data_IF_815789253972
#
_entry.id   IF_815789253972
#
_cell.length_a   1.000
_cell.length_b   1.000
_cell.length_c   1.000
_cell.angle_alpha   90.00
_cell.angle_beta   90.00
_cell.angle_gamma   90.00
#
_symmetry.space_group_name_H-M   'P 1'
#
loop_
_entity.id
_entity.type
_entity.pdbx_description
1 polymer ?
#
# COMPACT_ATOMS: atom_id res chain seq x y z
N UNK A 1 17.15 -11.89 10.24
CA UNK A 1 17.71 -12.29 9.03
C UNK A 1 19.45 -12.35 9.14
N UNK A 2 20.02 -13.83 9.04
CA UNK A 2 21.41 -14.35 9.41
C UNK A 2 22.46 -13.23 7.76
N UNK A 3 23.48 -12.47 8.34
CA UNK A 3 23.80 -11.60 7.49
C UNK A 3 25.76 -12.60 7.34
N UNK A 4 26.23 -12.36 6.69
CA UNK A 4 27.94 -13.51 7.23
C UNK A 4 28.79 -12.18 6.75
N UNK A 5 29.59 -12.09 7.92
CA UNK A 5 31.25 -10.97 7.69
C UNK A 5 31.75 -11.95 6.99
N UNK A 6 33.62 -11.83 5.66
CA UNK A 6 34.28 -12.33 6.04
C UNK A 6 35.65 -11.19 6.16
N UNK A 7 36.66 -12.34 7.32
CA UNK A 7 37.53 -10.74 7.82
C UNK A 7 38.32 -12.14 7.92
N UNK A 8 39.80 -11.15 7.21
CA UNK A 8 41.39 -11.76 7.16
C UNK A 8 42.05 -10.61 8.05
N UNK A 9 43.26 -11.66 9.04
CA UNK A 9 44.26 -10.85 10.16
C UNK A 9 44.79 -11.89 10.03
N UNK A 10 46.50 -11.58 10.64
CA UNK A 10 47.81 -12.33 10.48
C UNK A 10 47.57 -13.74 11.73
N UNK A 11 46.44 -13.31 12.73
CA UNK A 11 45.67 -14.29 14.01
C UNK A 11 44.55 -14.41 13.49
N UNK A 12 43.94 -15.98 14.37
CA UNK A 12 42.39 -15.74 14.22
C UNK A 12 42.15 -14.77 14.81
N UNK A 13 42.13 -14.67 16.04
CA UNK A 13 41.98 -13.94 17.14
C UNK A 13 41.89 -12.51 16.40
N UNK A 14 42.78 -11.88 16.11
CA UNK A 14 42.48 -10.34 15.56
C UNK A 14 41.57 -10.58 13.92
N UNK A 15 41.09 -11.68 13.39
CA UNK A 15 40.89 -11.48 13.07
C UNK A 15 38.63 -11.40 13.65
N UNK A 16 39.12 -12.10 14.31
CA UNK A 16 37.32 -12.41 14.79
C UNK A 16 37.21 -10.70 16.06
N UNK A 17 38.25 -10.06 16.45
CA UNK A 17 38.32 -9.10 16.96
C UNK A 17 38.17 -7.63 15.93
N UNK A 18 38.65 -7.88 14.37
CA UNK A 18 38.55 -7.13 13.81
C UNK A 18 36.60 -6.55 12.60
N UNK A 19 36.69 -8.52 12.96
CA UNK A 19 35.28 -8.60 12.66
C UNK A 19 33.83 -8.21 13.50
N UNK A 20 34.05 -8.42 14.78
CA UNK A 20 33.27 -7.81 16.04
C UNK A 20 33.50 -6.15 15.73
N UNK A 21 34.73 -5.54 15.93
CA UNK A 21 34.59 -4.24 16.08
C UNK A 21 34.14 -3.50 14.93
N UNK A 22 34.02 -4.33 13.33
CA UNK A 22 33.47 -3.39 12.31
C UNK A 22 31.88 -3.77 12.31
N UNK A 23 31.13 -4.95 12.96
CA UNK A 23 29.83 -5.15 13.24
C UNK A 23 29.18 -4.40 14.72
N UNK A 24 29.96 -4.08 15.58
CA UNK A 24 29.81 -3.74 16.57
C UNK A 24 28.95 -4.19 17.93
N UNK A 25 29.55 -5.71 17.65
CA UNK A 25 28.72 -6.84 18.01
C UNK A 25 29.63 -7.16 19.06
N UNK A 26 28.82 -7.93 20.07
CA UNK A 26 29.60 -8.90 21.23
C UNK A 26 30.05 -10.38 20.74
N UNK A 27 30.68 -11.06 21.27
CA UNK A 27 31.14 -12.29 20.41
C UNK A 27 30.16 -13.27 20.98
N UNK A 28 29.13 -12.98 21.99
CA UNK A 28 28.04 -13.92 22.38
C UNK A 28 26.97 -13.89 21.31
N UNK A 29 26.67 -12.62 20.70
CA UNK A 29 25.73 -12.19 19.45
C UNK A 29 25.89 -12.91 18.23
N UNK A 30 27.14 -13.50 17.69
CA UNK A 30 27.64 -14.09 16.91
C UNK A 30 27.69 -15.76 16.81
N UNK A 31 28.40 -16.31 15.84
CA UNK A 31 28.68 -17.53 15.25
C UNK A 31 29.75 -17.13 14.56
N UNK A 32 30.82 -17.49 15.03
CA UNK A 32 32.53 -17.66 14.43
C UNK A 32 32.79 -18.81 13.90
N UNK A 33 33.07 -19.01 12.59
CA UNK A 33 33.46 -20.15 12.00
C UNK A 33 35.07 -19.62 11.28
N UNK A 34 35.67 -20.59 11.64
CA UNK A 34 37.54 -20.35 11.10
C UNK A 34 37.57 -21.27 9.51
N UNK A 35 37.66 -20.20 8.32
CA UNK A 35 37.21 -20.75 7.05
C UNK A 35 39.13 -21.03 6.74
N UNK A 36 40.05 -20.02 7.30
CA UNK A 36 41.59 -20.53 7.08
C UNK A 36 42.09 -20.27 8.40
N UNK A 37 42.77 -20.76 8.34
CA UNK A 37 44.08 -20.94 10.03
C UNK A 37 45.12 -20.21 9.23
N UNK A 38 45.77 -19.29 9.91
CA UNK A 38 47.16 -18.51 10.16
C UNK A 38 47.77 -19.52 9.55
N UNK A 39 49.10 -19.43 9.05
CA UNK A 39 50.14 -20.22 8.65
C UNK A 39 51.55 -19.13 9.01
N UNK A 40 52.27 -19.42 9.87
CA UNK A 40 53.70 -18.13 9.96
C UNK A 40 54.46 -18.84 8.58
N UNK A 41 55.12 -17.97 7.96
CA UNK A 41 56.17 -18.41 7.14
C UNK A 41 57.10 -18.45 7.69
N UNK A 42 58.61 -18.96 7.05
CA UNK A 42 59.90 -18.86 7.30
C UNK A 42 60.64 -17.64 6.74
N UNK A 43 61.13 -17.04 7.73
CA UNK A 43 61.73 -15.57 7.38
C UNK A 43 60.95 -14.52 6.46
N UNK A 44 59.87 -14.65 6.92
CA UNK A 44 58.78 -13.73 6.31
C UNK A 44 58.55 -13.83 5.16
N UNK A 45 58.92 -14.97 4.57
CA UNK A 45 58.32 -15.81 3.16
C UNK A 45 57.18 -16.90 3.32
N UNK A 46 55.87 -16.77 2.82
CA UNK A 46 55.05 -17.87 3.06
C UNK A 46 53.67 -17.59 4.14
N UNK A 47 53.93 -16.54 4.98
CA UNK A 47 52.57 -16.13 5.73
C UNK A 47 51.51 -16.49 4.93
N UNK A 48 50.43 -16.76 5.47
CA UNK A 48 49.15 -16.57 5.65
C UNK A 48 48.16 -16.35 6.41
N UNK A 49 47.56 -15.47 6.18
CA UNK A 49 46.73 -14.73 6.82
C UNK A 49 45.32 -15.66 7.62
N UNK A 50 44.53 -15.90 9.07
CA UNK A 50 43.69 -16.30 9.22
C UNK A 50 42.49 -15.84 8.36
N UNK A 51 41.29 -16.08 7.88
CA UNK A 51 40.22 -16.15 7.49
C UNK A 51 38.63 -16.65 8.46
N UNK A 52 38.01 -15.62 8.86
CA UNK A 52 36.76 -16.03 9.42
C UNK A 52 35.82 -15.72 9.01
N UNK A 53 35.01 -16.27 9.37
CA UNK A 53 33.26 -16.14 8.70
C UNK A 53 32.59 -16.41 10.21
N UNK A 54 31.79 -14.61 10.23
CA UNK A 54 31.06 -14.07 11.61
C UNK A 54 29.97 -14.17 10.60
N UNK A 55 28.96 -15.37 11.06
CA UNK A 55 27.13 -15.42 11.13
C UNK A 55 26.65 -14.20 12.12
N UNK A 56 25.49 -13.68 12.25
CA UNK A 56 25.53 -12.83 12.87
C UNK A 56 23.48 -12.68 12.77
N UNK A 57 22.77 -12.15 13.57
CA UNK A 57 21.47 -12.07 13.04
C UNK A 57 21.31 -10.55 13.15
N UNK A 58 20.75 -9.76 12.02
CA UNK A 58 20.27 -8.51 12.19
C UNK A 58 18.63 -8.44 12.42
N UNK A 59 18.83 -8.03 13.45
CA UNK A 59 17.16 -7.60 13.56
C UNK A 59 16.34 -7.21 12.51
N UNK A 60 15.57 -7.37 11.36
CA UNK A 60 15.07 -6.78 10.55
C UNK A 60 14.05 -5.81 10.88
N UNK A 61 14.69 -4.47 10.90
CA UNK A 61 13.54 -3.39 10.91
C UNK A 61 12.38 -3.29 9.80
N UNK A 62 11.86 -3.59 10.20
CA UNK A 62 10.42 -3.68 9.02
C UNK A 62 10.29 -2.32 8.25
N UNK A 63 10.85 -0.77 9.14
CA UNK A 63 10.58 0.44 8.58
C UNK A 63 11.65 0.44 7.37
N UNK A 64 13.01 -0.50 7.21
CA UNK A 64 14.18 -0.27 6.37
C UNK A 64 13.26 -1.27 5.33
N UNK A 65 13.17 -2.52 5.68
CA UNK A 65 12.31 -3.40 5.03
C UNK A 65 11.20 -2.70 3.67
N UNK A 66 10.73 -1.47 4.34
CA UNK A 66 9.20 -0.95 3.67
C UNK A 66 10.38 -0.04 3.10
N UNK A 67 10.95 0.85 3.36
CA UNK A 67 11.68 1.96 3.02
C UNK A 67 12.73 1.24 1.57
N UNK A 68 13.69 0.59 1.52
CA UNK A 68 14.31 -0.27 0.83
C UNK A 68 13.03 -0.77 -0.58
N UNK A 69 12.55 -1.36 -0.28
CA UNK A 69 11.26 -2.21 -1.26
C UNK A 69 10.63 -0.78 -1.84
N UNK A 70 9.91 0.18 -1.21
CA UNK A 70 9.23 1.21 -2.25
C UNK A 70 10.14 2.15 -2.26
N UNK A 71 11.58 2.72 -2.20
CA UNK A 71 12.73 3.35 -2.80
C UNK A 71 12.89 2.21 -4.33
N UNK A 72 13.08 0.84 -4.08
CA UNK A 72 13.63 0.03 -5.59
C UNK A 72 12.57 0.44 -6.45
N UNK A 73 11.41 0.13 -6.02
CA UNK A 73 9.81 0.09 -6.76
C UNK A 73 10.06 1.37 -7.64
N UNK A 74 9.54 2.56 -6.73
CA UNK A 74 9.71 3.51 -7.54
C UNK A 74 11.00 4.16 -8.45
N UNK A 75 12.29 3.73 -8.07
CA UNK A 75 13.45 3.87 -8.85
C UNK A 75 13.20 3.05 -10.38
N UNK A 76 12.25 1.47 -10.40
CA UNK A 76 12.19 1.23 -11.55
C UNK A 76 11.54 1.77 -12.47
N UNK A 77 10.19 2.45 -11.63
CA UNK A 77 8.97 3.40 -12.24
C UNK A 77 9.30 4.43 -13.32
N UNK A 78 10.70 5.21 -12.66
CA UNK A 78 11.76 6.28 -12.83
C UNK A 78 11.18 7.26 -12.75
N UNK A 79 10.66 7.07 -11.12
CA UNK A 79 9.89 8.01 -10.07
C UNK A 79 11.16 8.82 -8.98
N UNK A 80 11.03 9.88 -8.94
CA UNK A 80 12.04 9.93 -7.49
C UNK A 80 11.24 10.90 -6.49
N UNK A 81 11.02 10.57 -5.39
CA UNK A 81 9.64 10.44 -4.24
C UNK A 81 10.67 10.57 -3.26
N UNK A 82 10.32 11.37 -1.91
CA UNK A 82 10.18 11.36 -0.79
C UNK A 82 9.40 10.55 -0.03
N UNK A 83 9.77 9.33 0.85
CA UNK A 83 8.97 8.04 1.44
C UNK A 83 9.35 8.79 2.75
N UNK A 84 8.02 9.23 3.08
CA UNK A 84 7.74 9.21 4.73
C UNK A 84 7.11 8.21 5.63
N UNK A 85 7.75 7.88 6.40
CA UNK A 85 6.81 6.59 7.28
C UNK A 85 6.77 6.70 8.44
N UNK A 86 4.96 6.30 9.08
CA UNK A 86 4.41 7.24 10.50
C UNK A 86 3.88 5.72 11.12
N UNK A 87 3.95 5.52 12.13
CA UNK A 87 3.61 4.28 13.02
C UNK A 87 2.00 4.88 13.43
N UNK A 88 1.14 4.06 13.26
CA UNK A 88 -0.24 4.40 13.61
C UNK A 88 -0.32 3.80 15.03
N UNK A 89 -1.13 4.55 15.74
CA UNK A 89 -1.81 4.34 17.01
C UNK A 89 -2.62 2.90 16.88
N UNK A 90 -2.69 2.17 16.20
CA UNK A 90 -3.16 0.55 15.76
C UNK A 90 -2.12 -0.46 15.72
N UNK A 91 -0.84 0.02 15.95
CA UNK A 91 0.16 -0.76 14.81
C UNK A 91 0.63 -0.72 14.28
N UNK A 92 -0.47 -0.46 12.93
CA UNK A 92 0.14 -0.26 11.53
C UNK A 92 0.94 0.44 11.38
N UNK A 93 1.19 0.97 9.87
CA UNK A 93 2.61 1.60 8.84
C UNK A 93 1.47 2.72 8.45
N UNK A 94 1.97 3.75 8.10
CA UNK A 94 1.55 4.85 7.24
C UNK A 94 3.03 5.18 5.96
N UNK A 95 2.70 4.61 4.86
CA UNK A 95 3.67 4.89 3.75
C UNK A 95 3.33 6.61 3.09
N UNK A 96 3.54 7.72 3.51
CA UNK A 96 3.06 8.70 2.59
C UNK A 96 4.25 8.84 1.37
N UNK A 97 3.98 9.36 -0.31
CA UNK A 97 5.23 9.60 -0.75
C UNK A 97 4.47 11.10 -1.11
N UNK A 98 5.63 11.85 -1.51
CA UNK A 98 5.52 13.43 -1.95
C UNK A 98 6.67 13.33 -2.97
N UNK A 99 6.44 14.17 -4.00
CA UNK A 99 7.61 14.38 -5.16
C UNK A 99 7.02 14.62 -6.58
N UNK A 100 8.00 14.87 -7.33
CA UNK A 100 7.77 14.91 -8.89
C UNK A 100 7.28 13.59 -9.42
N UNK A 101 6.17 13.99 -10.29
CA UNK A 101 5.83 12.05 -11.17
C UNK A 101 4.94 11.61 -10.56
N UNK A 102 4.05 12.18 -9.09
CA UNK A 102 2.80 11.05 -8.37
C UNK A 102 2.10 10.81 -9.54
N UNK A 103 1.37 11.26 -10.58
CA UNK A 103 0.71 10.68 -11.20
C UNK A 103 1.06 9.11 -11.84
N UNK A 104 2.18 9.04 -12.35
CA UNK A 104 2.90 7.52 -12.19
C UNK A 104 2.54 7.01 -11.50
N UNK A 105 3.06 6.81 -10.28
CA UNK A 105 2.63 6.44 -8.97
C UNK A 105 0.77 5.91 -8.52
N UNK A 106 0.17 7.05 -8.58
CA UNK A 106 -1.05 7.19 -8.41
C UNK A 106 -1.76 5.96 -9.66
N UNK A 107 -1.70 6.80 -10.86
CA UNK A 107 -2.19 5.65 -12.38
C UNK A 107 -3.74 6.30 -12.46
N UNK A 108 -4.39 5.36 -13.07
CA UNK A 108 -5.89 5.86 -13.44
C UNK A 108 -6.43 4.95 -12.57
N UNK A 109 -7.07 6.27 -11.70
CA UNK A 109 -8.18 6.25 -10.39
C UNK A 109 -7.20 5.56 -9.44
N UNK A 110 -6.35 5.84 -8.69
CA UNK A 110 -5.30 4.70 -7.91
C UNK A 110 -4.80 3.43 -8.17
N UNK A 111 -5.14 2.61 -9.56
CA UNK A 111 -5.00 1.48 -9.18
C UNK A 111 -3.64 1.24 -8.89
N UNK A 112 -2.73 2.28 -9.54
CA UNK A 112 -0.94 1.77 -9.27
C UNK A 112 -0.70 2.07 -8.01
N UNK A 113 -0.92 2.93 -7.69
CA UNK A 113 -0.95 3.11 -5.76
C UNK A 113 -1.70 1.99 -5.20
N UNK A 114 -2.80 1.81 -5.26
CA UNK A 114 -3.52 -0.23 -4.94
C UNK A 114 -1.87 -1.01 -4.75
N UNK A 115 -1.80 -1.26 -6.62
CA UNK A 115 -0.55 -2.44 -6.24
C UNK A 115 0.47 -1.91 -6.04
N UNK A 116 1.34 -0.98 -6.02
CA UNK A 116 1.94 -0.51 -4.77
C UNK A 116 2.03 -0.61 -3.41
N UNK A 117 0.79 -0.55 -2.91
CA UNK A 117 0.44 -1.05 -0.97
C UNK A 117 0.35 -2.44 -1.61
N UNK A 118 -0.46 -3.33 -2.16
CA UNK A 118 -0.49 -4.83 -2.37
C UNK A 118 1.01 -5.20 -2.15
N UNK A 119 2.05 -5.25 -3.06
CA UNK A 119 3.23 -5.62 -3.42
C UNK A 119 3.75 -5.05 -1.99
N UNK A 120 3.90 -4.17 -1.52
CA UNK A 120 4.83 -3.59 -0.43
C UNK A 120 3.98 -4.58 0.72
N UNK A 121 2.94 -4.50 1.11
CA UNK A 121 2.54 -5.60 2.48
C UNK A 121 2.65 -6.95 2.07
N UNK A 122 3.01 -7.45 0.43
CA UNK A 122 3.44 -9.02 0.35
C UNK A 122 4.59 -8.83 0.49
N UNK A 123 5.67 -7.95 -0.06
CA UNK A 123 7.27 -7.79 0.06
C UNK A 123 7.53 -8.20 2.00
N UNK A 124 7.10 -7.05 2.70
CA UNK A 124 7.97 -6.69 4.28
C UNK A 124 6.98 -8.42 5.16
N UNK A 125 5.74 -8.65 4.55
CA UNK A 125 5.21 -9.37 5.55
C UNK A 125 5.75 -10.73 5.09
N UNK A 126 6.22 -11.30 3.67
CA UNK A 126 6.90 -12.56 3.49
C UNK A 126 8.19 -12.98 4.35
N UNK A 127 7.70 -14.01 5.49
CA UNK A 127 9.09 -14.67 6.28
C UNK A 127 8.95 -14.15 7.31
N UNK A 128 8.02 -13.72 8.13
CA UNK A 128 8.26 -12.32 9.11
C UNK A 128 6.82 -13.15 9.93
N UNK A 129 7.00 -13.78 11.46
CA UNK A 129 6.49 -13.74 12.11
C UNK A 129 5.13 -12.82 12.93
N UNK A 130 5.48 -11.46 12.66
CA UNK A 130 4.15 -10.56 13.06
C UNK A 130 4.34 -10.08 11.46
N UNK A 131 2.24 -9.90 11.47
CA UNK A 131 1.56 -9.29 10.26
C UNK A 131 1.67 -8.05 10.16
N UNK A 132 2.39 -6.92 9.82
CA UNK A 132 2.36 -5.38 9.62
C UNK A 132 1.07 -5.05 8.75
N UNK A 133 -0.04 -3.91 8.99
CA UNK A 133 -0.59 -3.41 7.92
C UNK A 133 -0.18 -2.33 7.84
N UNK A 134 0.21 -1.90 6.14
CA UNK A 134 1.40 -0.92 5.61
C UNK A 134 -0.10 -0.28 4.73
N UNK A 135 -0.29 0.55 5.24
CA UNK A 135 -0.88 2.29 3.75
C UNK A 135 -0.02 2.70 3.44
N UNK A 136 -0.21 2.72 1.72
CA UNK A 136 0.21 3.60 1.22
C UNK A 136 -0.03 4.77 0.58
N UNK A 137 0.15 6.10 0.22
CA UNK A 137 -0.73 7.20 -0.16
C UNK A 137 0.19 8.19 -0.93
N UNK A 138 -0.34 8.22 -1.37
CA UNK A 138 0.89 9.82 -2.67
C UNK A 138 -0.20 10.83 -2.33
N UNK A 139 0.22 12.46 -2.02
CA UNK A 139 -0.01 13.14 -1.78
C UNK A 139 -1.80 13.63 -1.27
N UNK A 140 -1.93 12.52 -0.36
CA UNK A 140 -3.19 12.89 0.06
C UNK A 140 -4.21 12.37 -0.85
N UNK A 141 -3.45 11.60 -2.03
CA UNK A 141 -4.98 11.31 -3.36
C UNK A 141 -6.03 10.91 -3.17
N UNK A 142 -6.16 9.70 -1.83
CA UNK A 142 -7.42 8.94 -1.40
C UNK A 142 -8.58 9.99 -0.84
N UNK A 143 -8.10 10.77 -0.62
CA UNK A 143 -9.53 11.72 0.05
C UNK A 143 -9.16 12.78 -0.96
N UNK A 144 -8.71 13.61 -2.11
CA UNK A 144 -8.93 14.24 -2.92
C UNK A 144 -9.93 13.44 -3.70
N UNK A 145 -9.58 11.93 -3.99
CA UNK A 145 -10.26 11.34 -5.14
C UNK A 145 -11.67 10.79 -4.32
N UNK A 146 -11.95 11.12 -3.05
CA UNK A 146 -13.11 10.99 -2.32
C UNK A 146 -14.32 12.06 -2.97
N UNK A 147 -13.53 13.20 -2.59
CA UNK A 147 -13.78 14.84 -2.23
C UNK A 147 -14.53 14.62 -4.01
N UNK A 148 -13.82 14.60 -4.71
CA UNK A 148 -13.93 14.35 -7.01
C UNK A 148 -14.78 13.87 -6.63
N UNK A 149 -15.52 12.40 -6.18
CA UNK A 149 -16.41 11.50 -6.33
C UNK A 149 -17.56 11.87 -6.28
N UNK A 150 -17.63 12.66 -4.69
CA UNK A 150 -19.01 13.49 -4.63
C UNK A 150 -19.11 14.09 -5.21
N UNK A 151 -18.22 15.38 -5.91
CA UNK A 151 -18.40 16.32 -6.52
C UNK A 151 -19.49 15.77 -8.14
N UNK A 152 -18.31 14.97 -8.02
CA UNK A 152 -19.18 14.36 -9.23
C UNK A 152 -20.73 13.25 -9.44
N UNK A 153 -20.61 12.88 -7.88
CA UNK A 153 -22.50 12.20 -8.29
C UNK A 153 -23.19 13.29 -7.51
N UNK A 154 -22.67 14.16 -7.07
CA UNK A 154 -23.76 15.95 -7.43
C UNK A 154 -23.97 16.41 -8.59
N UNK A 155 -23.55 16.96 -9.42
CA UNK A 155 -22.82 16.75 -10.61
C UNK A 155 -24.52 16.22 -11.64
N UNK A 156 -23.78 14.91 -11.04
CA UNK A 156 -25.07 14.05 -12.13
C UNK A 156 -26.11 13.73 -11.82
N UNK A 157 -26.58 13.90 -10.14
CA UNK A 157 -27.61 14.15 -9.76
C UNK A 157 -28.49 15.34 -10.50
N UNK A 158 -28.06 16.54 -10.28
CA UNK A 158 -28.51 17.39 -11.13
C UNK A 158 -28.57 17.21 -12.53
N UNK A 159 -27.75 17.08 -13.18
CA UNK A 159 -28.36 16.48 -14.59
C UNK A 159 -29.21 15.52 -14.51
N UNK A 160 -29.63 14.69 -14.07
CA UNK A 160 -30.56 13.78 -14.00
C UNK A 160 -32.09 14.30 -13.98
N UNK A 161 -31.82 15.25 -12.77
CA UNK A 161 -33.38 16.05 -12.47
C UNK A 161 -33.47 16.92 -13.54
N UNK A 162 -32.65 17.62 -13.76
CA UNK A 162 -33.00 18.38 -14.84
C UNK A 162 -33.35 17.87 -16.49
N UNK A 163 -32.89 16.74 -16.53
CA UNK A 163 -32.95 16.08 -18.06
C UNK A 163 -34.34 15.19 -17.83
N UNK A 164 -34.63 14.78 -16.40
CA UNK A 164 -35.60 13.79 -16.20
C UNK A 164 -35.24 12.53 -16.75
N UNK A 165 -34.15 11.93 -16.46
CA UNK A 165 -33.39 10.75 -17.30
C UNK A 165 -31.87 10.69 -17.04
N UNK A 166 -31.97 8.66 -16.61
CA UNK A 166 -31.00 8.18 -15.95
C UNK A 166 -29.76 8.11 -16.76
N UNK A 167 -28.60 8.56 -16.14
CA UNK A 167 -27.51 8.37 -16.54
C UNK A 167 -26.23 7.30 -15.89
N UNK A 168 -25.68 7.40 -16.46
CA UNK A 168 -24.33 6.26 -16.34
C UNK A 168 -23.11 6.53 -15.79
N UNK A 169 -22.62 6.46 -15.48
CA UNK A 169 -21.42 6.79 -14.63
C UNK A 169 -20.02 5.90 -15.79
N UNK A 170 -19.11 6.43 -15.70
CA UNK A 170 -17.76 6.09 -16.18
C UNK A 170 -17.61 4.39 -14.98
N UNK A 171 -17.34 3.26 -15.77
CA UNK A 171 -16.76 2.10 -14.88
C UNK A 171 -15.92 2.20 -13.79
N UNK A 172 -16.03 1.97 -12.26
CA UNK A 172 -14.70 2.30 -11.27
C UNK A 172 -15.22 1.36 -10.49
N UNK A 173 -14.10 0.78 -8.97
CA UNK A 173 -14.15 0.18 -8.20
C UNK A 173 -14.84 0.50 -7.42
N UNK A 174 -15.19 -1.32 -6.42
CA UNK A 174 -16.67 -1.32 -5.42
C UNK A 174 -16.47 0.31 -4.90
N UNK A 175 -15.30 0.51 -3.82
CA UNK A 175 -15.11 1.77 -3.22
C UNK A 175 -15.32 2.42 -3.82
N UNK A 176 -15.11 3.00 -4.59
CA UNK A 176 -15.48 4.81 -5.49
C UNK A 176 -17.26 4.55 -6.16
N UNK A 177 -17.59 2.95 -5.94
CA UNK A 177 -19.35 2.93 -6.39
C UNK A 177 -19.76 3.08 -4.81
N UNK A 178 -19.31 2.96 -3.56
CA UNK A 178 -19.95 2.86 -2.43
C UNK A 178 -19.82 4.64 -1.97
N UNK A 179 -18.93 5.49 -2.31
CA UNK A 179 -19.09 6.63 -2.03
C UNK A 179 -19.73 7.93 -2.68
N UNK A 180 -20.44 7.09 -3.91
CA UNK A 180 -21.18 7.92 -4.77
C UNK A 180 -22.67 7.50 -4.43
N UNK A 181 -23.12 6.11 -4.25
CA UNK A 181 -24.16 5.50 -3.39
C UNK A 181 -23.97 6.34 -2.45
N UNK A 182 -23.35 6.28 -1.68
CA UNK A 182 -23.60 7.21 -0.05
C UNK A 182 -23.76 8.79 0.16
N UNK A 183 -22.90 9.25 -1.01
CA UNK A 183 -22.93 10.61 -1.14
C UNK A 183 -24.64 11.37 -1.87
N UNK A 184 -25.07 9.58 -2.44
CA UNK A 184 -26.84 9.99 -3.42
C UNK A 184 -27.62 9.61 -2.81
N UNK A 185 -27.71 9.10 -1.10
CA UNK A 185 -28.71 8.48 -0.76
C UNK A 185 -29.61 8.91 -0.31
N UNK A 186 -29.23 10.40 0.33
CA UNK A 186 -30.62 10.80 0.77
C UNK A 186 -30.99 12.39 -0.19
N UNK A 187 -30.39 12.05 -1.72
CA UNK A 187 -30.59 12.98 -2.87
C UNK A 187 -32.13 12.69 -3.34
N UNK A 188 -32.69 14.39 -3.03
CA UNK A 188 -34.41 14.08 -3.65
C UNK A 188 -34.91 13.71 -5.12
N UNK A 189 -35.42 12.58 -5.22
CA UNK A 189 -35.99 12.82 -6.88
C UNK A 189 -34.85 11.85 -7.79
N UNK A 190 -33.91 11.16 -7.12
CA UNK A 190 -33.05 10.27 -7.29
C UNK A 190 -32.84 9.02 -6.89
N UNK A 191 -32.28 7.89 -7.52
CA UNK A 191 -32.13 6.52 -7.08
C UNK A 191 -30.74 6.18 -7.83
N UNK A 192 -29.68 5.54 -7.43
CA UNK A 192 -28.87 4.67 -7.82
C UNK A 192 -28.21 3.39 -7.87
N UNK A 193 -27.83 2.95 -8.66
CA UNK A 193 -27.95 1.52 -8.87
C UNK A 193 -26.45 1.32 -9.72
N UNK A 194 -25.76 -0.25 -9.19
CA UNK A 194 -24.75 -0.70 -9.64
C UNK A 194 -25.06 -1.86 -11.19
N UNK A 195 -24.35 -1.47 -11.86
CA UNK A 195 -24.70 -2.41 -13.03
C UNK A 195 -23.75 -3.00 -13.74
N UNK A 196 -23.50 -4.05 -14.30
CA UNK A 196 -22.40 -4.56 -14.87
C UNK A 196 -21.62 -5.67 -13.77
N UNK A 197 -20.43 -6.19 -14.41
CA UNK A 197 -19.76 -7.03 -14.37
C UNK A 197 -18.27 -6.36 -14.13
N UNK A 198 -17.58 -6.65 -12.90
CA UNK A 198 -15.95 -6.35 -12.86
C UNK A 198 -15.23 -6.67 -14.24
N UNK A 199 -14.25 -5.79 -14.92
CA UNK A 199 -14.10 -4.64 -14.45
C UNK A 199 -14.47 -3.41 -15.71
N UNK A 200 -16.12 -4.23 -15.79
CA UNK A 200 -16.64 -2.26 -16.56
C UNK A 200 -18.19 -2.33 -15.79
N UNK A 201 -17.99 -2.56 -14.33
CA UNK A 201 -18.76 -2.27 -13.21
C UNK A 201 -19.11 -0.97 -12.81
N UNK A 202 -20.21 -0.33 -13.21
CA UNK A 202 -20.65 1.67 -12.97
C UNK A 202 -22.08 1.62 -12.15
N UNK A 203 -22.01 3.03 -11.85
CA UNK A 203 -23.11 3.06 -11.10
C UNK A 203 -24.19 3.92 -12.10
N UNK A 204 -25.30 3.91 -11.91
CA UNK A 204 -26.60 4.26 -12.56
C UNK A 204 -26.78 5.41 -11.73
N UNK A 205 -27.53 6.49 -12.32
CA UNK A 205 -27.82 7.58 -11.16
C UNK A 205 -29.29 7.56 -12.03
N UNK A 206 -30.84 7.33 -11.52
CA UNK A 206 -31.96 7.09 -12.23
C UNK A 206 -33.11 8.24 -11.49
N UNK A 207 -33.74 8.85 -12.49
CA UNK A 207 -34.50 9.81 -12.02
C UNK A 207 -35.75 9.58 -11.51
N UNK A 208 -35.93 9.48 -9.95
CA UNK A 208 -37.55 9.34 -9.47
C UNK A 208 -38.68 10.01 -9.47
N UNK A 209 -39.56 9.44 -9.97
CA UNK A 209 -40.75 10.87 -10.37
C UNK A 209 -41.33 10.56 -8.83
N UNK A 210 -41.35 11.94 -8.01
CA UNK A 210 -42.14 11.95 -6.83
C UNK A 210 -43.35 11.11 -7.01
N UNK A 211 -43.49 10.36 -5.85
CA UNK A 211 -44.75 9.67 -5.40
C UNK A 211 -45.72 10.64 -6.12
N UNK A 212 -47.02 10.21 -6.89
CA UNK A 212 -48.31 10.61 -6.94
C UNK A 212 -48.64 10.14 -5.83
N UNK A 213 -49.63 11.36 -5.12
CA UNK A 213 -50.67 11.05 -4.31
C UNK A 213 -51.81 10.04 -4.42
N UNK A 214 -51.75 9.02 -4.01
CA UNK A 214 -52.88 7.94 -4.88
C UNK A 214 -53.68 8.37 -4.42
N UNK A 215 -54.79 8.97 -5.07
CA UNK A 215 -56.36 9.44 -5.25
C UNK A 215 -56.87 8.12 -5.08
N UNK A 216 -57.50 7.47 -3.25
CA UNK A 216 -58.41 6.74 -3.22
C UNK A 216 -59.59 6.67 -4.05
N UNK A 217 -59.99 6.07 -5.11
CA UNK A 217 -60.90 6.45 -5.69
C UNK A 217 -61.61 4.90 -5.16
N UNK A 218 -62.11 5.55 -3.87
CA UNK A 218 -63.11 4.63 -3.08
C UNK A 218 -64.71 4.61 -4.12
N UNK A 219 -64.86 3.12 -4.45
CA UNK A 219 -65.86 2.71 -5.27
C UNK A 219 -67.05 3.36 -4.25
N UNK A 220 -68.38 3.91 -5.05
CA UNK A 220 -69.56 4.60 -4.44
C UNK A 220 -69.90 2.93 -4.53
N UNK A 221 -70.54 2.82 -3.20
CA UNK A 221 -71.44 1.73 -3.03
C UNK A 221 -73.12 1.97 -3.62
N UNK A 222 -73.42 1.57 -4.28
CA UNK A 222 -74.60 1.77 -5.06
C UNK A 222 -75.39 0.91 -3.77
N UNK A 223 -76.23 1.38 -3.03
CA UNK A 223 -77.21 1.17 -2.23
C UNK A 223 -78.81 1.27 -3.31
N UNK A 224 -79.17 -0.70 -3.81
CA UNK A 224 -80.31 -0.86 -4.11
C UNK A 224 -81.31 -0.76 -3.14
N UNK A 225 -82.51 -0.20 -3.51
CA UNK A 225 -83.64 -0.07 -2.69
C UNK A 225 -85.03 -0.93 -3.23
#
# INVERSE_FOLDING_TARGET
>A
MQKVLEKSAPTQEEAIAAALEELGLAEEEVSVEVVQLAKKGFLGIGAVDAIVRVTYEVEDDPYEKIRTFVSGLLEHMGVQADIEISQRENGGVNVTLSGNGMGAVIGRRGETLDAIQHLTNYAVNRGGEKHMHISVDAESYRAKREESLVRLAEKMAAKVLKYKRSMALEPMNSYERHVIHTALQNYEGVSTSSTGTEPNRRVVVSYERPAQPQTSNKPASREWS
#
